data_IF_847438193668
#
_entry.id   IF_847438193668
#
_cell.length_a   1.000
_cell.length_b   1.000
_cell.length_c   1.000
_cell.angle_alpha   90.00
_cell.angle_beta   90.00
_cell.angle_gamma   90.00
#
_symmetry.space_group_name_H-M   'P 1'
#
loop_
_entity.id
_entity.type
_entity.pdbx_description
1 polymer ?
#
# COMPACT_ATOMS: atom_id res chain seq x y z
N UNK A 1 -8.64 -14.42 35.47
CA UNK A 1 -9.28 -13.94 34.73
C UNK A 1 -8.57 -12.54 34.02
N UNK A 2 -8.01 -13.05 32.82
CA UNK A 2 -6.86 -12.55 32.49
C UNK A 2 -7.40 -11.49 31.43
N UNK A 3 -7.18 -9.97 31.77
CA UNK A 3 -8.04 -9.30 30.68
C UNK A 3 -7.15 -9.00 29.64
N UNK A 4 -8.35 -9.59 28.49
CA UNK A 4 -8.03 -9.41 27.22
C UNK A 4 -8.05 -7.82 26.77
N UNK A 5 -7.15 -6.92 27.07
CA UNK A 5 -7.01 -5.80 25.94
C UNK A 5 -7.19 -5.89 24.60
N UNK A 6 -7.93 -6.40 23.95
CA UNK A 6 -8.48 -5.99 23.38
C UNK A 6 -8.58 -4.82 22.86
N UNK A 7 -7.87 -3.66 21.89
CA UNK A 7 -7.77 -2.30 22.10
C UNK A 7 -8.98 -1.94 21.43
N UNK A 8 -9.90 -0.87 21.95
CA UNK A 8 -11.27 -0.98 20.81
C UNK A 8 -10.72 -0.27 19.65
N UNK A 9 -11.23 -0.72 18.50
CA UNK A 9 -11.03 0.19 17.32
C UNK A 9 -11.84 1.66 17.13
N UNK A 10 -11.22 2.19 17.48
CA UNK A 10 -11.63 4.26 17.48
C UNK A 10 -12.57 4.25 16.37
N UNK A 11 -12.44 3.84 15.07
CA UNK A 11 -12.96 3.77 13.65
C UNK A 11 -13.40 3.12 13.32
N UNK A 12 -15.07 3.37 12.38
CA UNK A 12 -15.49 1.88 11.96
C UNK A 12 -14.86 1.05 11.30
N UNK A 13 -15.41 -0.46 11.21
CA UNK A 13 -14.69 -1.36 10.28
C UNK A 13 -14.40 -1.15 8.79
N UNK A 14 -15.91 -0.60 8.38
CA UNK A 14 -16.09 -0.30 6.91
C UNK A 14 -15.02 0.69 6.30
N UNK A 15 -15.05 1.65 7.57
CA UNK A 15 -14.27 3.04 7.09
C UNK A 15 -12.58 2.39 7.06
N UNK A 16 -12.61 1.54 8.15
CA UNK A 16 -10.83 0.77 7.86
C UNK A 16 -10.73 -0.23 6.99
N UNK A 17 -11.51 -0.39 6.31
CA UNK A 17 -11.45 -1.68 4.94
C UNK A 17 -11.86 -0.50 3.59
N UNK A 18 -12.20 0.12 3.59
CA UNK A 18 -12.39 1.48 2.98
C UNK A 18 -10.83 1.71 2.13
N UNK A 19 -10.35 2.49 3.72
CA UNK A 19 -9.17 2.94 3.92
C UNK A 19 -7.96 2.36 3.23
N UNK A 20 -8.40 1.04 3.42
CA UNK A 20 -6.87 0.12 3.31
C UNK A 20 -7.29 0.17 1.64
N UNK A 21 -7.95 -0.37 1.37
CA UNK A 21 -8.41 -0.69 0.14
C UNK A 21 -7.83 0.44 -0.97
N UNK A 22 -8.47 1.93 -0.53
CA UNK A 22 -7.65 2.87 -1.23
C UNK A 22 -6.29 2.85 -1.10
N UNK A 23 -5.95 2.85 -0.67
CA UNK A 23 -4.48 3.08 0.10
C UNK A 23 -3.54 1.77 -0.97
N UNK A 24 -3.84 0.86 -1.09
CA UNK A 24 -3.79 -0.13 -1.75
C UNK A 24 -3.69 0.49 -3.17
N UNK A 25 -4.99 0.53 -3.83
CA UNK A 25 -5.04 1.11 -4.86
C UNK A 25 -4.43 2.10 -5.52
N UNK A 26 -4.43 3.11 -4.59
CA UNK A 26 -3.63 4.71 -4.64
C UNK A 26 -1.62 4.13 -4.46
N UNK A 27 -1.29 3.28 -4.04
CA UNK A 27 0.30 2.69 -3.90
C UNK A 27 0.42 2.12 -5.69
N UNK A 28 -0.38 1.28 -5.72
CA UNK A 28 -0.10 0.77 -7.06
C UNK A 28 0.05 1.65 -8.04
N UNK A 29 -1.26 2.41 -8.32
CA UNK A 29 -1.63 3.22 -9.06
C UNK A 29 -0.06 4.20 -9.19
N UNK A 30 0.02 4.75 -8.61
CA UNK A 30 1.62 5.28 -8.41
C UNK A 30 2.76 4.93 -8.82
N UNK A 31 2.57 3.57 -8.27
CA UNK A 31 4.10 3.00 -9.06
C UNK A 31 3.90 2.75 -10.43
N UNK A 32 2.72 2.37 -10.82
CA UNK A 32 2.61 2.28 -12.33
C UNK A 32 2.87 3.49 -13.16
N UNK A 33 2.63 5.19 -12.50
CA UNK A 33 2.47 5.75 -13.33
C UNK A 33 4.40 6.28 -13.33
N UNK A 34 4.98 5.84 -12.05
CA UNK A 34 6.39 6.29 -12.29
C UNK A 34 7.12 5.09 -13.26
N UNK A 35 6.86 4.34 -13.08
CA UNK A 35 7.33 3.05 -13.95
C UNK A 35 6.92 3.56 -15.60
N UNK A 36 5.83 3.99 -15.61
CA UNK A 36 5.38 4.74 -17.23
C UNK A 36 6.32 6.02 -17.77
N UNK A 37 6.22 6.53 -16.67
CA UNK A 37 7.80 8.33 -17.06
C UNK A 37 8.74 7.49 -16.80
N UNK A 38 9.57 6.81 -16.44
CA UNK A 38 10.89 6.16 -16.37
C UNK A 38 11.04 5.65 -17.51
N UNK A 39 10.22 4.70 -17.91
CA UNK A 39 9.86 3.87 -19.36
C UNK A 39 10.39 5.00 -20.42
N UNK A 40 9.59 6.07 -20.81
CA UNK A 40 9.62 7.19 -21.64
C UNK A 40 11.28 8.38 -21.54
N UNK A 41 11.48 8.44 -20.31
CA UNK A 41 12.80 8.89 -20.16
C UNK A 41 13.55 8.05 -20.91
N UNK A 42 14.05 6.47 -20.10
CA UNK A 42 15.11 5.22 -20.57
C UNK A 42 14.90 5.41 -22.58
N UNK A 43 13.11 5.26 -22.76
CA UNK A 43 13.33 5.59 -24.47
C UNK A 43 13.73 6.44 -24.90
N UNK A 44 13.94 7.56 -24.61
CA UNK A 44 14.59 8.58 -25.10
C UNK A 44 15.82 8.43 -25.12
N UNK A 45 16.67 7.58 -24.43
CA UNK A 45 18.67 7.67 -24.08
C UNK A 45 18.82 7.20 -26.23
N UNK A 46 17.85 6.42 -26.77
CA UNK A 46 18.32 5.93 -28.10
C UNK A 46 17.97 6.72 -28.96
N UNK A 47 17.53 8.04 -28.79
CA UNK A 47 17.50 9.00 -29.91
C UNK A 47 18.44 9.86 -29.35
N UNK A 48 19.41 10.27 -28.99
CA UNK A 48 20.30 10.98 -28.43
C UNK A 48 21.75 10.30 -28.88
N UNK A 49 21.70 9.27 -29.22
CA UNK A 49 23.06 8.42 -30.40
C UNK A 49 24.14 7.90 -29.03
N UNK A 50 25.28 8.40 -29.59
CA UNK A 50 26.48 7.69 -28.98
C UNK A 50 27.41 8.77 -28.63
N UNK A 51 28.01 8.30 -27.65
CA UNK A 51 29.32 9.37 -27.21
C UNK A 51 28.94 10.23 -26.13
N UNK A 52 29.49 11.68 -25.30
CA UNK A 52 29.61 12.20 -24.30
C UNK A 52 28.15 12.76 -23.99
N UNK A 53 27.17 13.00 -25.17
CA UNK A 53 25.40 13.59 -25.07
C UNK A 53 25.18 12.57 -24.59
N UNK A 54 25.21 11.39 -24.88
CA UNK A 54 24.46 9.92 -24.56
C UNK A 54 24.92 9.61 -23.35
N UNK A 55 26.09 9.56 -22.80
CA UNK A 55 26.66 9.09 -21.73
C UNK A 55 26.13 10.51 -20.20
N UNK A 56 26.05 11.79 -20.36
CA UNK A 56 25.86 12.54 -19.96
C UNK A 56 23.54 12.28 -19.35
N UNK A 57 23.48 12.00 -20.67
CA UNK A 57 21.86 11.57 -20.14
C UNK A 57 21.52 10.47 -19.86
N UNK A 58 22.39 9.05 -19.76
CA UNK A 58 22.63 8.23 -19.20
C UNK A 58 22.91 8.30 -17.40
N UNK A 59 23.88 9.08 -17.19
CA UNK A 59 24.10 9.27 -15.86
C UNK A 59 23.02 10.63 -15.17
N UNK A 60 22.87 11.34 -15.84
CA UNK A 60 22.03 12.37 -15.63
C UNK A 60 20.80 12.14 -15.15
N UNK A 61 20.14 11.38 -15.88
CA UNK A 61 18.62 11.16 -15.99
C UNK A 61 18.36 9.47 -15.96
N UNK A 62 18.80 8.38 -17.23
CA UNK A 62 18.27 7.17 -16.44
C UNK A 62 18.94 6.35 -15.28
N UNK A 63 19.87 6.73 -14.11
CA UNK A 63 20.48 5.76 -13.60
C UNK A 63 19.55 6.85 -12.50
N UNK A 64 19.12 7.88 -12.36
CA UNK A 64 18.28 8.28 -11.31
C UNK A 64 16.68 8.01 -11.77
N UNK A 65 16.49 7.71 -12.68
CA UNK A 65 15.13 7.57 -12.91
C UNK A 65 14.99 6.06 -12.33
N UNK A 66 16.11 4.75 -12.77
CA UNK A 66 15.82 3.74 -12.34
C UNK A 66 15.82 3.70 -10.83
N UNK A 67 16.31 4.53 -10.32
CA UNK A 67 16.51 4.47 -8.22
C UNK A 67 15.06 4.67 -8.28
N UNK A 68 14.55 6.29 -8.76
CA UNK A 68 13.20 6.40 -7.91
C UNK A 68 12.21 5.08 -8.57
N UNK A 69 12.60 4.49 -10.02
CA UNK A 69 11.52 3.60 -10.07
C UNK A 69 11.43 2.24 -8.75
N UNK A 70 12.72 1.63 -7.97
CA UNK A 70 12.76 1.38 -7.27
C UNK A 70 12.43 1.43 -6.11
N UNK A 71 12.46 2.72 -5.61
CA UNK A 71 12.01 3.62 -4.54
C UNK A 71 10.43 3.80 -4.76
N UNK A 72 9.69 3.74 -5.90
CA UNK A 72 8.42 3.87 -6.17
C UNK A 72 7.73 2.74 -5.99
N UNK A 73 7.99 1.39 -6.36
CA UNK A 73 7.87 -0.02 -6.78
C UNK A 73 7.69 -0.34 -4.65
N UNK A 74 8.92 -0.33 -3.86
CA UNK A 74 8.97 0.02 -2.41
C UNK A 74 8.62 0.47 -1.77
N UNK A 75 7.53 2.06 -1.94
CA UNK A 75 6.73 2.68 -1.26
C UNK A 75 5.58 2.05 -2.21
N UNK A 76 5.23 1.59 -3.34
CA UNK A 76 3.88 1.07 -3.55
C UNK A 76 3.79 -0.55 -2.28
N UNK A 77 5.19 -1.28 -2.62
CA UNK A 77 4.49 -2.41 -1.44
C UNK A 77 4.39 -1.96 -0.14
N UNK A 78 4.63 -1.08 0.10
CA UNK A 78 4.76 -0.62 1.89
C UNK A 78 2.76 -0.09 1.78
N UNK A 79 2.48 0.51 1.04
CA UNK A 79 1.17 1.09 1.04
C UNK A 79 0.38 0.14 0.78
N UNK A 80 0.43 -0.95 -0.08
CA UNK A 80 -0.11 -2.14 -0.50
C UNK A 80 -0.06 -3.15 1.29
N UNK A 81 1.33 -3.34 1.87
CA UNK A 81 1.04 -4.22 2.63
C UNK A 81 0.24 -3.30 4.22
N UNK A 82 0.48 -1.96 4.30
CA UNK A 82 -0.08 -1.43 5.39
C UNK A 82 -2.02 -1.30 4.97
N UNK A 83 -2.33 -1.33 3.53
CA UNK A 83 -3.86 -1.44 3.22
C UNK A 83 -4.42 -2.76 3.91
N UNK A 84 -3.56 -4.14 3.40
CA UNK A 84 -3.72 -5.43 3.47
C UNK A 84 -4.09 -5.34 5.27
N UNK A 85 -3.13 -4.99 5.79
CA UNK A 85 -3.36 -5.11 7.15
C UNK A 85 -4.15 -4.36 7.73
N UNK A 86 -4.24 -3.12 7.19
CA UNK A 86 -5.90 -2.58 7.83
C UNK A 86 -6.83 -3.22 7.33
N UNK A 87 -7.27 -3.79 6.21
CA UNK A 87 -8.63 -4.88 6.07
C UNK A 87 -8.40 -5.67 6.90
N UNK A 88 -7.21 -6.80 7.41
CA UNK A 88 -7.11 -7.70 8.40
C UNK A 88 -7.34 -7.20 9.62
N UNK A 89 -7.26 -6.38 10.56
CA UNK A 89 -7.77 -5.74 11.43
C UNK A 89 -9.22 -5.50 11.39
N UNK A 90 -9.83 -5.08 10.49
CA UNK A 90 -10.83 -4.65 10.36
C UNK A 90 -12.04 -5.76 10.32
N UNK A 91 -11.45 -7.38 9.37
CA UNK A 91 -12.10 -8.23 9.96
C UNK A 91 -11.94 -8.87 11.17
N UNK A 92 -10.74 -9.13 11.54
CA UNK A 92 -10.38 -9.28 13.27
C UNK A 92 -11.30 -9.10 14.54
N UNK A 93 -11.67 -7.57 14.18
CA UNK A 93 -12.13 -6.71 15.06
C UNK A 93 -13.76 -7.27 14.60
N UNK A 94 -14.74 -7.26 13.62
CA UNK A 94 -15.82 -7.54 13.64
C UNK A 94 -16.00 -8.90 14.01
N UNK A 95 -15.03 -9.98 14.13
CA UNK A 95 -15.19 -11.13 14.60
C UNK A 95 -15.19 -11.24 15.96
N UNK A 96 -14.30 -10.70 16.55
CA UNK A 96 -14.47 -10.20 18.07
C UNK A 96 -15.93 -9.43 18.19
N UNK A 97 -16.35 -8.64 17.91
CA UNK A 97 -17.73 -8.08 17.74
C UNK A 97 -19.18 -9.24 18.01
N UNK A 98 -19.00 -9.78 16.92
CA UNK A 98 -20.01 -11.36 16.63
C UNK A 98 -19.64 -12.26 18.28
N UNK A 99 -18.65 -12.37 18.10
CA UNK A 99 -18.30 -13.19 19.19
C UNK A 99 -18.62 -13.03 20.95
N UNK A 100 -18.48 -11.36 20.70
CA UNK A 100 -18.99 -10.74 22.29
C UNK A 100 -20.57 -10.85 22.06
N UNK A 101 -21.31 -10.37 21.17
CA UNK A 101 -22.96 -10.52 20.82
C UNK A 101 -23.09 -11.62 21.15
N UNK A 102 -22.81 -13.06 20.43
CA UNK A 102 -23.13 -14.56 20.56
C UNK A 102 -22.85 -14.69 21.78
N UNK A 103 -22.33 -13.88 22.85
CA UNK A 103 -21.79 -14.18 24.09
C UNK A 103 -23.19 -13.46 24.92
N UNK A 104 -23.23 -12.07 24.87
CA UNK A 104 -24.40 -11.99 25.34
C UNK A 104 -25.97 -12.19 25.21
N UNK A 105 -26.05 -12.65 24.09
CA UNK A 105 -27.18 -12.77 23.77
C UNK A 105 -27.72 -14.41 24.46
N UNK A 106 -26.31 -15.18 24.50
CA UNK A 106 -26.96 -16.60 25.47
C UNK A 106 -26.80 -16.01 27.25
N UNK A 107 -25.90 -15.38 27.51
CA UNK A 107 -26.38 -15.00 28.84
C UNK A 107 -27.93 -13.77 28.99
N UNK A 108 -28.19 -13.26 28.20
CA UNK A 108 -29.73 -12.82 28.12
C UNK A 108 -30.69 -14.09 28.22
N UNK A 109 -30.54 -14.83 27.58
CA UNK A 109 -31.44 -16.19 27.66
C UNK A 109 -31.47 -17.02 28.25
N UNK A 110 -30.17 -17.18 29.70
CA UNK A 110 -29.84 -18.24 30.63
C UNK A 110 -30.67 -17.50 31.71
#
# INVERSE_FOLDING_TARGET
MGKVKAGRMEMDTDVVRTSGSSLKATGTQAATDAESIIQRIVAGEAAIGTGSAADNFHLGYNLPATSTKEGSKAAAKTLGDLGTSMIEDAAKYEEIDQQYRAALDRARRA
#
